data_IF_977262711634
#
_entry.id   IF_977262711634
#
_cell.length_a   1.000
_cell.length_b   1.000
_cell.length_c   1.000
_cell.angle_alpha   90.00
_cell.angle_beta   90.00
_cell.angle_gamma   90.00
#
_symmetry.space_group_name_H-M   'P 1'
#
loop_
_entity.id
_entity.type
_entity.pdbx_description
1 polymer ?
#
# COMPACT_ATOMS: atom_id res chain seq x y z
N UNK A 1 -55.92 -28.01 6.27
CA UNK A 1 -54.77 -27.42 5.76
C UNK A 1 -54.83 -27.65 4.17
N UNK A 2 -54.66 -25.97 3.51
CA UNK A 2 -54.36 -25.96 2.06
C UNK A 2 -53.77 -26.72 1.50
N UNK A 3 -53.71 -27.95 0.52
CA UNK A 3 -52.96 -28.60 -0.30
C UNK A 3 -52.33 -27.22 -1.40
N UNK A 4 -51.31 -27.20 -1.64
CA UNK A 4 -50.98 -26.07 -2.71
C UNK A 4 -51.25 -27.02 -4.36
N UNK A 5 -52.07 -25.83 -4.60
CA UNK A 5 -52.34 -27.12 -6.29
C UNK A 5 -52.37 -26.14 -7.25
N UNK A 6 -50.38 -26.09 -7.33
CA UNK A 6 -49.67 -25.72 -8.62
C UNK A 6 -49.60 -26.60 -9.39
N UNK A 7 -50.10 -26.01 -11.08
CA UNK A 7 -50.27 -26.80 -11.81
C UNK A 7 -49.16 -27.10 -12.22
N UNK A 8 -48.40 -28.19 -13.63
CA UNK A 8 -47.50 -29.08 -13.78
C UNK A 8 -46.80 -27.41 -14.33
N UNK A 9 -47.41 -26.76 -15.34
CA UNK A 9 -46.97 -26.46 -16.26
C UNK A 9 -46.98 -24.44 -15.49
N UNK A 10 -47.20 -23.87 -14.18
CA UNK A 10 -47.13 -22.88 -13.57
C UNK A 10 -45.29 -22.87 -13.27
N UNK A 11 -45.31 -24.54 -12.50
CA UNK A 11 -43.99 -25.35 -12.07
C UNK A 11 -42.90 -24.48 -12.95
N UNK A 12 -43.02 -25.09 -14.14
CA UNK A 12 -42.29 -25.11 -15.04
C UNK A 12 -41.92 -23.58 -15.65
N UNK A 13 -42.68 -22.71 -15.56
CA UNK A 13 -42.48 -21.60 -16.05
C UNK A 13 -41.73 -20.71 -15.28
N UNK A 14 -41.69 -20.55 -14.06
CA UNK A 14 -40.95 -20.34 -12.48
C UNK A 14 -39.69 -20.38 -12.74
N UNK A 15 -39.28 -22.23 -12.58
CA UNK A 15 -38.16 -22.92 -13.14
C UNK A 15 -37.37 -22.02 -14.09
N UNK A 16 -38.46 -21.87 -15.40
CA UNK A 16 -37.38 -21.22 -16.35
C UNK A 16 -36.94 -19.30 -16.13
N UNK A 17 -37.63 -18.93 -15.51
CA UNK A 17 -37.56 -17.94 -15.02
C UNK A 17 -36.50 -17.33 -13.91
N UNK A 18 -36.70 -18.30 -13.49
CA UNK A 18 -35.56 -17.99 -12.01
C UNK A 18 -33.66 -18.76 -12.99
N UNK A 19 -34.07 -19.40 -13.64
CA UNK A 19 -32.10 -19.71 -14.86
C UNK A 19 -32.38 -18.49 -15.30
N UNK A 20 -33.64 -18.21 -16.16
CA UNK A 20 -32.79 -16.83 -16.79
C UNK A 20 -32.06 -15.73 -16.17
N UNK A 21 -33.20 -15.32 -15.24
CA UNK A 21 -32.31 -14.41 -14.20
C UNK A 21 -31.10 -14.80 -13.33
N UNK A 22 -30.59 -15.80 -13.31
CA UNK A 22 -29.46 -16.32 -12.46
C UNK A 22 -28.40 -16.09 -13.69
N UNK A 23 -28.92 -16.69 -15.14
CA UNK A 23 -27.72 -16.34 -15.77
C UNK A 23 -27.37 -14.83 -16.51
N UNK A 24 -28.36 -14.16 -16.34
CA UNK A 24 -28.06 -12.69 -16.21
C UNK A 24 -26.74 -12.39 -15.65
N UNK A 25 -27.85 -12.11 -13.91
CA UNK A 25 -27.11 -12.11 -12.67
C UNK A 25 -25.28 -12.79 -12.67
N UNK A 26 -25.56 -13.89 -13.01
CA UNK A 26 -23.93 -14.30 -13.72
C UNK A 26 -22.90 -13.87 -14.28
N UNK A 27 -23.77 -13.63 -15.76
CA UNK A 27 -22.92 -12.79 -16.73
C UNK A 27 -22.24 -11.31 -16.62
N UNK A 28 -23.38 -10.84 -15.85
CA UNK A 28 -23.12 -9.35 -15.23
C UNK A 28 -21.84 -9.62 -14.36
N UNK A 29 -21.57 -10.27 -13.43
CA UNK A 29 -20.39 -10.16 -12.42
C UNK A 29 -19.40 -10.17 -13.62
N UNK A 30 -19.35 -11.52 -14.25
CA UNK A 30 -18.17 -12.45 -15.30
C UNK A 30 -17.92 -10.59 -15.71
N UNK A 31 -18.43 -9.88 -16.37
CA UNK A 31 -18.07 -8.90 -17.19
C UNK A 31 -17.80 -7.97 -16.52
N UNK A 32 -18.06 -7.88 -15.04
CA UNK A 32 -17.60 -6.23 -14.35
C UNK A 32 -15.93 -6.64 -13.75
N UNK A 33 -16.02 -8.33 -13.32
CA UNK A 33 -14.27 -8.59 -13.08
C UNK A 33 -13.70 -9.10 -14.37
N UNK A 34 -14.12 -8.96 -15.54
CA UNK A 34 -13.27 -8.53 -17.25
C UNK A 34 -12.75 -7.50 -17.39
N UNK A 35 -13.75 -6.15 -16.99
CA UNK A 35 -13.73 -4.92 -16.70
C UNK A 35 -12.30 -4.42 -16.32
N UNK A 36 -11.99 -4.79 -14.81
CA UNK A 36 -11.26 -4.48 -14.17
C UNK A 36 -9.68 -5.17 -14.34
N UNK A 37 -9.25 -5.98 -14.98
CA UNK A 37 -8.07 -6.76 -15.53
C UNK A 37 -7.87 -6.43 -17.08
N UNK A 38 -8.46 -5.83 -17.44
CA UNK A 38 -8.52 -5.37 -19.05
C UNK A 38 -8.36 -3.87 -19.02
N UNK A 39 -8.25 -2.91 -17.89
CA UNK A 39 -7.92 -1.67 -18.52
C UNK A 39 -6.61 -1.27 -18.21
N UNK A 40 -5.55 -1.73 -18.05
CA UNK A 40 -4.29 -1.17 -18.31
C UNK A 40 -3.89 -2.13 -19.89
N UNK A 41 -4.03 -1.79 -20.72
CA UNK A 41 -2.74 -2.10 -22.02
C UNK A 41 -1.59 -2.40 -21.73
N UNK A 42 -1.53 -3.68 -22.00
CA UNK A 42 -0.36 -4.17 -21.85
C UNK A 42 0.87 -3.26 -22.60
N UNK A 43 2.21 -3.27 -21.42
CA UNK A 43 3.29 -2.66 -21.79
C UNK A 43 3.82 -3.15 -22.41
N UNK A 44 4.86 -2.80 -23.75
CA UNK A 44 5.82 -3.10 -24.51
C UNK A 44 7.05 -4.18 -23.41
N UNK A 45 6.88 -3.45 -22.14
CA UNK A 45 8.07 -4.40 -21.65
C UNK A 45 6.98 -5.29 -20.61
N UNK A 46 7.38 -7.05 -20.78
CA UNK A 46 6.56 -8.44 -20.21
C UNK A 46 6.95 -8.34 -18.47
N UNK A 47 8.16 -7.74 -18.38
CA UNK A 47 8.74 -7.64 -16.70
C UNK A 47 6.91 -6.75 -16.02
N UNK A 48 7.26 -5.59 -17.16
CA UNK A 48 6.11 -4.52 -16.26
C UNK A 48 4.53 -5.45 -16.49
N UNK A 49 4.73 -5.83 -17.38
CA UNK A 49 2.72 -6.49 -17.20
C UNK A 49 2.96 -7.70 -16.41
N UNK A 50 4.47 -8.72 -15.97
CA UNK A 50 4.12 -9.47 -14.51
C UNK A 50 4.23 -8.96 -13.54
N UNK A 51 4.57 -8.10 -13.21
CA UNK A 51 4.67 -6.95 -11.83
C UNK A 51 3.23 -6.22 -11.40
N UNK A 52 2.69 -6.21 -12.87
CA UNK A 52 0.94 -5.58 -12.92
C UNK A 52 0.22 -6.51 -11.92
N UNK A 53 0.82 -8.20 -12.88
CA UNK A 53 -0.35 -9.14 -13.10
C UNK A 53 -0.23 -9.86 -11.22
N UNK A 54 0.75 -9.60 -10.63
CA UNK A 54 1.40 -10.15 -9.35
C UNK A 54 0.72 -8.81 -8.34
N UNK A 55 0.91 -7.61 -8.61
CA UNK A 55 -0.08 -6.65 -7.94
C UNK A 55 -1.15 -6.75 -7.92
N UNK A 56 -2.15 -6.75 -8.63
CA UNK A 56 -3.71 -6.88 -8.93
C UNK A 56 -4.00 -8.86 -8.41
N UNK A 57 -3.21 -9.58 -8.24
CA UNK A 57 -3.63 -10.68 -8.02
C UNK A 57 -3.41 -10.71 -5.88
N UNK A 58 -2.62 -9.83 -5.52
CA UNK A 58 -2.41 -9.70 -4.63
C UNK A 58 -3.59 -8.85 -3.83
N UNK A 59 -4.11 -7.77 -4.80
CA UNK A 59 -5.53 -6.94 -4.18
C UNK A 59 -6.65 -7.71 -4.29
N UNK A 60 -6.15 -8.44 -4.87
CA UNK A 60 -8.46 -9.15 -5.78
C UNK A 60 -8.20 -10.85 -4.65
N UNK A 61 -7.35 -11.34 -3.97
CA UNK A 61 -7.14 -12.81 -3.70
C UNK A 61 -6.46 -12.65 -2.07
N UNK A 62 -5.70 -11.33 -1.97
CA UNK A 62 -5.93 -11.62 -0.43
C UNK A 62 -6.92 -11.12 0.80
N UNK A 63 -6.69 -11.89 2.14
CA UNK A 63 -8.00 -11.71 2.76
C UNK A 63 -8.11 -10.00 3.99
N UNK A 64 -7.00 -9.55 4.13
CA UNK A 64 -6.85 -8.82 4.87
C UNK A 64 -6.80 -7.41 4.28
N UNK A 65 -7.41 -6.60 5.13
CA UNK A 65 -7.03 -5.10 4.73
C UNK A 65 -5.25 -5.10 4.13
N UNK A 66 -5.24 -3.99 2.77
CA UNK A 66 -4.04 -3.70 2.45
C UNK A 66 -4.43 -2.24 2.30
N UNK A 67 -2.66 -1.52 2.65
CA UNK A 67 -2.51 -0.54 2.00
C UNK A 67 -1.45 -0.32 0.52
N UNK A 68 -2.24 0.04 -0.31
CA UNK A 68 -1.90 -0.06 -1.55
C UNK A 68 -0.44 0.77 -1.73
N UNK A 69 -0.81 2.33 -0.94
CA UNK A 69 0.40 2.81 -0.77
C UNK A 69 1.21 2.56 -0.20
N UNK A 70 1.31 2.03 0.92
CA UNK A 70 2.67 1.02 1.74
C UNK A 70 2.96 0.00 1.36
N UNK A 71 2.25 -0.80 0.05
CA UNK A 71 3.16 -1.79 -1.09
C UNK A 71 3.42 -1.35 -1.69
N UNK A 72 3.03 -0.58 -2.42
CA UNK A 72 3.96 -0.03 -3.26
C UNK A 72 5.06 0.85 -3.15
N UNK A 73 4.90 1.22 -2.23
CA UNK A 73 6.33 1.56 -1.27
C UNK A 73 7.46 0.66 -0.95
N UNK A 74 6.86 -0.21 -0.64
CA UNK A 74 7.20 -1.00 -0.28
C UNK A 74 8.55 -2.20 -1.47
N UNK A 75 7.71 -2.28 -2.73
CA UNK A 75 8.11 -2.51 -3.71
C UNK A 75 8.95 -1.33 -4.09
N UNK A 76 8.90 -0.44 -4.54
CA UNK A 76 10.08 0.56 -5.06
C UNK A 76 11.23 0.37 -4.45
N UNK A 77 11.11 0.72 -2.54
CA UNK A 77 12.16 0.09 -1.87
C UNK A 77 12.89 -0.88 -2.09
N UNK A 78 12.57 -2.06 -2.55
CA UNK A 78 12.92 -3.39 -2.45
C UNK A 78 13.32 -3.70 -4.12
N UNK A 79 13.31 -2.86 -5.21
CA UNK A 79 13.78 -2.30 -6.81
C UNK A 79 15.47 -1.80 -5.55
N UNK A 80 15.21 -0.69 -5.48
CA UNK A 80 16.33 0.28 -4.93
C UNK A 80 17.66 -0.28 -4.34
N UNK A 81 16.85 -1.19 -3.17
CA UNK A 81 17.74 -2.21 -2.89
C UNK A 81 18.76 -2.82 -3.11
N UNK A 82 18.44 -3.58 -4.51
CA UNK A 82 18.79 -3.96 -5.62
C UNK A 82 20.26 -3.48 -6.47
N UNK A 83 20.05 -2.04 -6.21
CA UNK A 83 20.81 -0.81 -7.08
C UNK A 83 22.16 -1.28 -6.27
N UNK A 84 23.03 -1.72 -6.74
CA UNK A 84 24.43 -1.25 -6.09
C UNK A 84 24.73 -0.06 -6.03
N UNK A 85 24.59 0.87 -6.34
CA UNK A 85 25.01 2.53 -6.25
C UNK A 85 24.39 3.69 -5.23
N UNK A 86 25.10 3.71 -4.13
CA UNK A 86 24.74 4.36 -2.96
C UNK A 86 24.53 5.90 -2.88
N UNK A 87 24.22 6.43 -4.46
CA UNK A 87 23.92 7.23 -4.66
C UNK A 87 22.37 7.32 -5.36
N UNK A 88 21.62 6.35 -5.24
CA UNK A 88 20.33 5.79 -6.13
C UNK A 88 19.59 5.37 -4.28
N UNK A 89 18.54 6.41 -4.49
CA UNK A 89 17.38 6.81 -3.81
C UNK A 89 16.17 6.97 -4.08
N UNK A 90 15.09 7.05 -3.03
CA UNK A 90 13.55 7.02 -3.44
C UNK A 90 13.04 7.97 -2.44
N UNK A 91 12.94 9.13 -2.86
CA UNK A 91 12.18 10.34 -1.76
C UNK A 91 10.52 9.88 -1.64
N UNK A 92 10.50 9.01 -1.01
CA UNK A 92 8.82 9.04 -0.74
C UNK A 92 7.98 10.19 -0.40
N UNK A 93 6.80 10.52 -0.24
CA UNK A 93 6.29 11.87 0.36
C UNK A 93 7.02 12.99 1.53
N UNK A 94 6.83 12.23 2.62
CA UNK A 94 7.39 12.24 3.75
C UNK A 94 9.53 13.01 3.69
N UNK A 95 9.65 12.19 3.33
CA UNK A 95 11.04 12.21 2.47
C UNK A 95 11.27 13.65 1.59
N UNK A 96 10.87 13.70 0.81
CA UNK A 96 10.96 15.00 -0.07
C UNK A 96 10.00 15.85 0.69
N UNK A 97 8.85 16.07 1.64
CA UNK A 97 8.61 17.71 2.55
C UNK A 97 9.74 17.85 3.11
N UNK A 98 10.35 16.97 3.69
CA UNK A 98 11.65 17.28 4.90
C UNK A 98 12.18 17.64 3.95
N UNK A 99 12.93 17.25 2.81
CA UNK A 99 14.02 17.85 2.07
C UNK A 99 13.58 19.27 1.74
N UNK A 100 12.31 19.48 1.05
CA UNK A 100 11.84 20.78 0.97
C UNK A 100 11.98 22.10 1.59
N UNK A 101 11.32 21.67 2.80
CA UNK A 101 11.79 22.28 4.29
C UNK A 101 13.27 22.77 4.60
N UNK A 102 14.14 21.63 4.34
CA UNK A 102 15.64 22.11 4.34
C UNK A 102 15.74 23.10 3.35
N UNK A 103 15.84 23.09 2.36
CA UNK A 103 16.02 24.07 1.57
C UNK A 103 15.38 25.30 1.61
N UNK A 104 14.13 25.34 1.89
CA UNK A 104 12.95 26.56 2.11
C UNK A 104 14.24 27.09 3.72
N UNK A 105 14.67 26.47 4.41
CA UNK A 105 15.47 27.07 5.39
C UNK A 105 14.03 26.49 6.67
N UNK A 106 13.65 26.13 6.62
CA UNK A 106 12.14 25.78 7.61
C UNK A 106 12.96 24.22 8.14
N UNK A 107 13.47 24.35 9.60
CA UNK A 107 13.31 23.30 10.08
C UNK A 107 13.01 23.06 11.41
N UNK A 108 12.03 22.34 11.37
CA UNK A 108 10.56 21.74 12.71
C UNK A 108 11.76 20.37 13.06
N UNK A 109 12.13 20.66 13.94
CA UNK A 109 12.40 19.89 15.33
C UNK A 109 12.71 19.83 16.46
N UNK A 110 13.56 19.34 17.39
CA UNK A 110 13.46 19.25 18.57
C UNK A 110 14.81 19.51 19.21
N UNK A 111 15.95 19.28 18.15
CA UNK A 111 17.42 20.22 18.51
C UNK A 111 18.17 19.32 18.63
N UNK A 112 18.31 17.89 18.09
CA UNK A 112 19.05 16.71 18.18
C UNK A 112 19.43 16.46 17.44
N UNK A 113 21.27 15.95 17.34
CA UNK A 113 22.21 15.18 16.47
C UNK A 113 22.10 14.27 16.63
N UNK A 114 21.57 12.67 15.71
CA UNK A 114 21.32 11.54 15.88
C UNK A 114 22.16 10.91 14.38
N UNK A 115 22.75 9.14 14.84
CA UNK A 115 23.73 8.66 14.06
C UNK A 115 23.14 7.29 14.43
N UNK A 116 23.55 6.64 13.55
CA UNK A 116 23.09 5.26 13.82
C UNK A 116 24.28 4.18 13.80
N UNK A 117 24.17 2.91 14.86
CA UNK A 117 25.29 2.33 15.25
C UNK A 117 25.36 1.34 14.43
N UNK A 118 26.52 0.53 14.15
CA UNK A 118 26.64 -0.75 14.24
C UNK A 118 25.33 -1.83 14.25
N UNK A 119 24.90 -1.52 15.59
CA UNK A 119 23.98 -2.36 16.48
C UNK A 119 22.90 -1.79 15.31
N UNK A 120 22.45 -1.08 14.70
CA UNK A 120 20.99 -0.48 14.56
C UNK A 120 20.47 0.66 15.46
N UNK A 121 20.91 0.83 16.32
CA UNK A 121 20.10 2.03 17.38
C UNK A 121 20.56 3.00 17.24
N UNK A 122 19.81 3.69 17.28
CA UNK A 122 19.81 5.53 17.56
C UNK A 122 20.42 5.77 18.13
N UNK A 123 21.58 6.40 17.95
CA UNK A 123 22.31 7.42 19.51
C UNK A 123 22.20 8.83 19.11
N UNK A 124 22.36 10.08 20.11
CA UNK A 124 22.54 11.15 20.09
C UNK A 124 23.76 11.44 20.25
N UNK A 125 24.29 12.15 18.80
CA UNK A 125 25.77 12.36 18.96
C UNK A 125 25.85 13.76 19.59
N UNK A 126 24.73 15.06 19.55
CA UNK A 126 24.95 16.04 19.81
C UNK A 126 23.23 16.81 20.52
N UNK A 127 23.49 18.28 21.00
CA UNK A 127 22.40 18.43 21.29
C UNK A 127 22.40 19.94 21.61
N UNK A 128 21.51 20.88 20.97
CA UNK A 128 21.59 22.14 20.55
C UNK A 128 21.47 22.86 21.74
N UNK A 129 21.87 24.09 22.24
CA UNK A 129 21.40 24.74 23.00
C UNK A 129 20.63 25.61 22.96
N UNK A 130 19.35 25.93 24.03
CA UNK A 130 18.14 26.84 24.02
C UNK A 130 17.38 25.66 22.71
N UNK A 131 17.35 24.55 22.82
CA UNK A 131 16.31 23.98 21.70
C UNK A 131 15.46 23.06 23.26
N UNK A 132 14.11 22.53 22.40
CA UNK A 132 13.36 21.51 23.48
C UNK A 132 14.25 20.47 23.74
N UNK A 133 15.19 19.88 23.42
CA UNK A 133 15.53 18.55 23.65
C UNK A 133 16.54 19.37 24.73
N UNK A 134 17.49 20.54 24.84
CA UNK A 134 17.85 20.58 25.49
C UNK A 134 17.59 21.14 27.22
N UNK A 135 16.17 21.35 26.99
CA UNK A 135 15.14 21.60 27.76
C UNK A 135 14.81 20.46 28.67
N UNK A 136 14.45 19.68 27.69
CA UNK A 136 13.76 17.90 28.38
C UNK A 136 15.33 17.49 28.99
N UNK A 137 16.40 17.78 28.40
CA UNK A 137 17.41 17.49 29.24
C UNK A 137 17.99 16.22 28.76
N UNK A 138 17.77 15.86 27.19
CA UNK A 138 18.59 15.20 26.63
C UNK A 138 19.90 14.99 26.41
N UNK A 139 20.32 14.06 26.74
CA UNK A 139 22.11 14.53 26.61
C UNK A 139 22.87 13.59 25.57
N UNK A 140 24.13 13.67 25.51
CA UNK A 140 24.98 13.17 24.18
C UNK A 140 24.59 11.34 24.89
N UNK A 141 25.11 10.64 23.89
CA UNK A 141 25.38 8.99 24.13
C UNK A 141 23.90 8.86 24.44
N UNK A 142 22.61 9.29 24.32
CA UNK A 142 21.78 8.50 24.81
C UNK A 142 20.85 8.23 23.52
N UNK A 143 20.51 6.83 23.83
CA UNK A 143 19.56 5.90 23.27
C UNK A 143 18.39 5.73 22.52
N UNK A 144 17.69 6.40 21.24
CA UNK A 144 16.55 6.19 21.13
C UNK A 144 16.09 5.05 20.81
N UNK A 145 14.85 4.67 21.99
CA UNK A 145 13.84 3.32 22.13
C UNK A 145 12.78 3.37 21.19
N UNK A 146 12.34 4.40 21.03
CA UNK A 146 11.10 4.20 20.17
C UNK A 146 10.57 6.09 20.25
N UNK A 147 9.69 6.12 19.27
CA UNK A 147 9.52 7.56 18.90
C UNK A 147 7.94 7.67 18.67
#
# INVERSE_FOLDING_TARGET
MKKPTFKLYEVIIIVFVSCLSMSIATGYVAQINKQVITKIEPTEDENVNNFIEVYNSILSNYFGDIDEDELIEAAINGMITKIDDPYTTYLNKYSKEFLLDGLKGTYEGIGIEITTNDDGKVLITGVLNNTPASKAGLLKDDVIISI
#
